data_IF_795727284986
#
_entry.id   IF_795727284986
#
_cell.length_a   1.000
_cell.length_b   1.000
_cell.length_c   1.000
_cell.angle_alpha   90.00
_cell.angle_beta   90.00
_cell.angle_gamma   90.00
#
_symmetry.space_group_name_H-M   'P 1'
#
loop_
_entity.id
_entity.type
_entity.pdbx_description
1 polymer ?
#
# COMPACT_ATOMS: atom_id res chain seq x y z
N UNK A 1 13.79 12.14 14.96
CA UNK A 1 12.79 11.29 14.11
C UNK A 1 11.21 12.52 13.63
N UNK A 2 11.59 12.76 11.93
CA UNK A 2 10.90 13.61 11.31
C UNK A 2 9.33 13.21 10.97
N UNK A 3 8.36 13.27 12.48
CA UNK A 3 7.01 12.87 12.38
C UNK A 3 5.86 13.58 11.20
N UNK A 4 5.71 12.79 10.06
CA UNK A 4 5.28 13.71 9.27
C UNK A 4 3.50 13.30 9.75
N UNK A 5 3.09 14.65 9.32
CA UNK A 5 1.50 15.18 9.92
C UNK A 5 0.75 14.96 8.63
N UNK A 6 -0.70 14.38 8.78
CA UNK A 6 -1.61 14.25 7.45
C UNK A 6 -1.90 15.66 6.21
N UNK A 7 -1.29 16.82 7.62
CA UNK A 7 -1.07 18.04 6.17
C UNK A 7 0.40 17.90 5.43
N UNK A 8 1.14 17.31 5.91
CA UNK A 8 2.21 17.46 5.56
C UNK A 8 2.26 16.13 4.58
N UNK A 9 1.55 15.18 4.55
CA UNK A 9 1.48 14.48 3.62
C UNK A 9 0.43 14.86 1.93
N UNK A 10 -0.39 15.97 2.89
CA UNK A 10 -1.35 16.52 1.89
C UNK A 10 -0.60 17.19 0.58
N UNK A 11 0.00 18.18 1.35
CA UNK A 11 1.46 19.28 0.48
C UNK A 11 2.12 18.14 -0.04
N UNK A 12 2.89 17.53 0.23
CA UNK A 12 3.38 16.34 -0.70
C UNK A 12 2.83 16.33 -1.67
N UNK A 13 1.60 15.67 -1.81
CA UNK A 13 0.68 15.17 -2.61
C UNK A 13 0.74 16.59 -3.69
N UNK A 14 -0.05 17.68 -2.96
CA UNK A 14 -0.02 18.69 -3.98
C UNK A 14 1.00 19.34 -4.56
N UNK A 15 2.31 19.36 -4.34
CA UNK A 15 3.38 19.80 -4.69
C UNK A 15 3.67 18.59 -5.83
N UNK A 16 3.33 17.43 -5.66
CA UNK A 16 3.71 16.62 -6.98
C UNK A 16 2.76 16.95 -8.07
N UNK A 17 1.38 16.99 -7.80
CA UNK A 17 0.69 17.57 -8.23
C UNK A 17 0.75 18.79 -9.05
N UNK A 18 1.22 19.33 -9.22
CA UNK A 18 1.55 20.64 -9.93
C UNK A 18 2.85 20.31 -10.79
N UNK A 19 3.41 19.51 -10.36
CA UNK A 19 4.75 19.01 -11.56
C UNK A 19 4.57 17.78 -12.14
N UNK A 20 3.24 17.13 -12.02
CA UNK A 20 2.99 15.51 -13.01
C UNK A 20 2.45 16.21 -14.22
N UNK A 21 2.52 15.20 -14.90
CA UNK A 21 2.54 15.27 -16.26
C UNK A 21 0.83 15.73 -16.23
N UNK A 22 0.38 16.57 -17.23
CA UNK A 22 -1.03 16.80 -17.54
C UNK A 22 -2.15 15.83 -17.99
N UNK A 23 -1.74 14.67 -18.13
CA UNK A 23 -2.18 13.64 -18.20
C UNK A 23 -2.70 12.61 -17.20
N UNK A 24 -1.93 12.95 -16.25
CA UNK A 24 -2.10 12.10 -15.36
C UNK A 24 -2.99 13.35 -14.03
N UNK A 25 -3.44 14.17 -14.39
CA UNK A 25 -4.33 15.14 -13.69
C UNK A 25 -6.00 14.50 -13.78
N UNK A 26 -5.95 13.93 -15.10
CA UNK A 26 -7.60 13.73 -15.26
C UNK A 26 -7.86 12.21 -14.02
N UNK A 27 -7.13 11.77 -13.19
CA UNK A 27 -7.00 10.68 -11.92
C UNK A 27 -6.84 11.40 -10.31
N UNK A 28 -6.89 12.55 -10.58
CA UNK A 28 -6.36 13.04 -9.59
C UNK A 28 -7.64 12.91 -8.57
N UNK A 29 -8.67 13.09 -8.80
CA UNK A 29 -9.64 13.29 -7.96
C UNK A 29 -9.80 11.58 -7.39
N UNK A 30 -9.79 10.87 -8.17
CA UNK A 30 -9.85 9.15 -7.94
C UNK A 30 -8.65 8.82 -6.59
N UNK A 31 -7.55 9.15 -7.37
CA UNK A 31 -6.09 9.33 -6.15
C UNK A 31 -6.49 9.60 -5.02
N UNK A 32 -7.02 10.65 -4.79
CA UNK A 32 -7.12 11.34 -3.80
C UNK A 32 -8.26 10.58 -3.14
N UNK A 33 -9.14 10.34 -3.47
CA UNK A 33 -10.20 9.89 -2.77
C UNK A 33 -9.94 8.20 -2.30
N UNK A 34 -9.11 7.49 -3.14
CA UNK A 34 -8.24 6.19 -2.93
C UNK A 34 -7.15 6.69 -1.42
N UNK A 35 -6.60 7.40 -1.48
CA UNK A 35 -5.83 7.72 -0.74
C UNK A 35 -6.49 8.34 0.85
N UNK A 36 -7.68 8.89 1.01
CA UNK A 36 -8.24 9.45 2.12
C UNK A 36 -9.09 8.11 2.31
N UNK A 37 -9.48 7.39 1.62
CA UNK A 37 -10.12 6.21 1.92
C UNK A 37 -9.04 4.73 2.63
N UNK A 38 -7.69 4.79 2.08
CA UNK A 38 -6.99 4.20 2.50
C UNK A 38 -6.59 4.09 3.63
N UNK A 39 -5.85 5.85 3.83
CA UNK A 39 -5.79 6.17 5.30
C UNK A 39 -6.76 5.75 6.48
N UNK A 40 -8.62 5.98 6.11
CA UNK A 40 -9.27 5.65 7.05
C UNK A 40 -9.62 3.86 7.72
N UNK A 41 -9.24 3.39 6.48
CA UNK A 41 -9.42 1.75 6.46
C UNK A 41 -7.94 1.57 7.23
N UNK A 42 -6.68 1.90 6.94
CA UNK A 42 -5.45 2.31 7.58
C UNK A 42 -5.46 2.11 9.04
N UNK A 43 -5.78 3.72 9.72
CA UNK A 43 -6.51 3.76 10.50
C UNK A 43 -7.35 2.91 11.37
N UNK A 44 -8.25 2.87 10.94
CA UNK A 44 -9.76 1.71 11.52
C UNK A 44 -8.80 0.42 12.25
N UNK A 45 -8.31 -0.26 11.53
CA UNK A 45 -7.76 -1.25 11.51
C UNK A 45 -6.39 -1.72 12.52
N UNK A 46 -5.90 -0.45 12.60
CA UNK A 46 -4.64 -0.32 13.17
C UNK A 46 -5.09 -0.32 14.95
N UNK A 47 -6.44 0.51 15.07
CA UNK A 47 -6.70 0.81 16.40
C UNK A 47 -7.29 -0.39 16.87
N UNK A 48 -8.02 -1.22 15.77
CA UNK A 48 -8.39 -2.63 16.00
C UNK A 48 -7.45 -3.41 16.41
N UNK A 49 -7.01 -3.43 15.82
CA UNK A 49 -5.73 -4.34 16.59
C UNK A 49 -5.31 -4.26 17.71
N UNK A 50 -4.83 -3.08 17.90
CA UNK A 50 -5.08 -2.63 19.24
C UNK A 50 -5.45 -3.02 20.65
N UNK A 51 -6.63 -2.78 20.08
CA UNK A 51 -7.64 -2.54 21.09
C UNK A 51 -7.74 -4.27 21.31
N UNK A 52 -7.35 -5.25 20.59
CA UNK A 52 -7.52 -6.54 20.69
C UNK A 52 -6.17 -7.61 21.19
N UNK A 53 -5.26 -6.54 21.03
CA UNK A 53 -3.59 -7.16 21.00
C UNK A 53 -3.02 -6.38 21.94
N UNK A 54 -3.22 -5.52 22.70
CA UNK A 54 -2.56 -4.79 23.09
C UNK A 54 -0.73 -4.64 23.83
N UNK A 55 -0.45 -5.81 23.30
CA UNK A 55 0.55 -5.89 23.60
C UNK A 55 2.03 -5.67 22.50
N UNK A 56 1.01 -5.29 21.09
CA UNK A 56 1.30 -4.75 19.93
C UNK A 56 1.97 -3.53 19.64
N UNK A 57 2.73 -2.83 19.33
CA UNK A 57 3.55 -1.69 19.58
C UNK A 57 3.55 -0.94 18.20
N UNK A 58 2.01 -0.84 17.90
CA UNK A 58 1.94 -0.06 16.40
C UNK A 58 1.17 1.24 16.24
N UNK A 59 1.30 2.08 15.54
CA UNK A 59 1.38 3.36 15.85
C UNK A 59 0.29 3.60 14.61
N UNK A 60 -1.17 3.89 14.92
CA UNK A 60 -2.45 4.13 13.82
C UNK A 60 -2.11 5.26 13.59
N UNK A 61 -1.53 6.40 13.71
CA UNK A 61 -1.00 7.50 12.98
C UNK A 61 -0.46 7.53 11.71
N UNK A 62 0.64 6.61 12.06
CA UNK A 62 2.03 6.56 11.58
C UNK A 62 1.22 5.81 10.55
N UNK A 63 0.75 4.24 10.53
CA UNK A 63 0.24 3.46 9.66
C UNK A 63 -0.70 3.76 8.69
N UNK A 64 -1.54 5.26 9.24
CA UNK A 64 -2.85 5.73 8.43
C UNK A 64 -1.88 6.64 7.68
N UNK A 65 -0.92 7.70 8.00
CA UNK A 65 -0.17 8.22 6.75
C UNK A 65 0.45 7.39 5.47
N UNK A 66 1.02 6.61 6.04
CA UNK A 66 1.50 5.16 4.73
C UNK A 66 0.50 4.76 4.30
N UNK A 67 -0.76 4.30 5.07
CA UNK A 67 -1.64 4.02 3.76
C UNK A 67 -2.37 5.29 2.86
N UNK A 68 -2.17 6.73 3.31
CA UNK A 68 -2.50 7.79 2.70
C UNK A 68 -1.40 8.11 1.39
N UNK A 69 -0.61 7.54 1.62
CA UNK A 69 0.99 7.72 0.80
C UNK A 69 1.34 6.43 -0.16
N UNK A 70 0.84 5.32 0.21
CA UNK A 70 1.11 4.40 -0.10
C UNK A 70 1.89 4.30 -1.96
N UNK A 71 0.39 4.74 -2.47
CA UNK A 71 0.55 5.04 -4.12
C UNK A 71 1.25 6.17 -4.73
N UNK A 72 2.05 7.18 -3.75
CA UNK A 72 2.74 8.28 -4.57
C UNK A 72 3.53 8.39 -4.97
N UNK A 73 4.23 7.15 -5.38
CA UNK A 73 4.63 6.86 -6.51
C UNK A 73 3.97 6.97 -7.73
N UNK A 74 3.00 6.54 -8.65
CA UNK A 74 2.20 7.39 -9.59
C UNK A 74 2.20 8.86 -10.10
N UNK A 75 2.39 9.42 -9.03
CA UNK A 75 2.63 11.25 -9.19
C UNK A 75 3.95 11.47 -10.01
N UNK A 76 4.96 10.38 -9.68
CA UNK A 76 6.36 10.66 -10.14
C UNK A 76 6.76 10.04 -11.73
N UNK A 77 5.78 9.16 -11.95
CA UNK A 77 6.13 8.72 -13.37
C UNK A 77 4.51 8.68 -14.28
N UNK A 78 4.70 8.61 -15.80
CA UNK A 78 3.93 8.14 -16.31
C UNK A 78 3.66 6.78 -16.44
N UNK A 79 4.53 5.65 -16.49
CA UNK A 79 4.64 4.51 -16.26
C UNK A 79 4.69 3.89 -14.71
N UNK A 80 3.24 3.48 -14.84
CA UNK A 80 3.25 2.98 -13.05
C UNK A 80 3.33 1.68 -13.15
N UNK A 81 4.09 1.07 -13.49
CA UNK A 81 5.15 -0.26 -13.01
C UNK A 81 5.95 0.37 -12.12
N UNK A 82 5.87 -0.76 -10.77
CA UNK A 82 6.92 -0.38 -9.73
C UNK A 82 6.67 0.55 -9.04
N UNK A 83 5.06 1.64 -9.17
CA UNK A 83 5.24 2.96 -8.53
C UNK A 83 5.49 2.40 -6.96
N UNK A 84 5.54 1.68 -6.01
CA UNK A 84 6.13 1.36 -5.00
C UNK A 84 7.12 1.33 -4.23
N UNK A 85 7.77 0.59 -5.62
CA UNK A 85 9.58 1.48 -5.24
C UNK A 85 9.84 2.36 -5.36
N UNK A 86 9.18 3.25 -6.38
CA UNK A 86 9.54 4.55 -7.07
C UNK A 86 8.84 5.17 -5.08
N UNK A 87 7.46 5.33 -5.37
CA UNK A 87 7.18 6.02 -4.04
C UNK A 87 8.52 5.72 -2.54
N UNK A 88 8.33 4.24 -2.59
CA UNK A 88 9.11 4.42 -1.12
C UNK A 88 11.09 5.18 -1.50
N UNK A 89 11.29 4.75 -2.25
CA UNK A 89 12.62 5.95 -2.73
C UNK A 89 12.58 7.07 -2.51
N UNK A 90 11.62 7.65 -3.22
CA UNK A 90 10.70 9.15 -3.45
C UNK A 90 10.89 9.92 -1.67
N UNK A 91 10.29 8.74 -0.64
CA UNK A 91 9.74 9.43 0.60
C UNK A 91 11.22 9.00 1.40
N UNK A 92 12.22 8.38 1.07
CA UNK A 92 13.90 8.08 1.57
C UNK A 92 14.55 9.43 0.97
N UNK A 93 14.06 9.83 -0.22
CA UNK A 93 15.10 10.88 -0.56
C UNK A 93 14.49 11.88 0.56
N UNK A 94 13.32 12.17 0.81
CA UNK A 94 12.74 13.57 1.66
C UNK A 94 12.99 13.33 2.98
N UNK A 95 13.66 12.12 3.49
CA UNK A 95 13.85 11.72 4.71
C UNK A 95 12.94 11.25 5.51
N UNK A 96 12.02 11.12 4.97
CA UNK A 96 11.02 9.78 5.63
C UNK A 96 11.33 8.63 5.31
N UNK A 97 12.10 7.70 6.32
CA UNK A 97 12.42 6.26 5.94
C UNK A 97 11.82 5.79 6.52
N UNK A 98 11.38 5.60 7.90
CA UNK A 98 9.62 4.61 8.16
C UNK A 98 9.01 4.78 7.24
N UNK A 99 8.23 5.52 6.47
CA UNK A 99 7.39 6.03 5.36
C UNK A 99 7.49 5.00 4.69
N UNK A 100 9.23 5.12 3.52
CA UNK A 100 9.49 4.10 3.01
C UNK A 100 9.79 2.81 2.87
N UNK A 101 9.95 2.37 4.37
CA UNK A 101 10.29 1.15 4.53
C UNK A 101 8.37 0.16 4.56
N UNK A 102 7.52 0.95 5.20
CA UNK A 102 6.02 0.71 5.25
C UNK A 102 5.25 0.68 3.84
N UNK A 103 5.88 1.32 3.00
CA UNK A 103 4.63 1.03 1.61
C UNK A 103 5.48 0.50 0.47
N UNK A 104 6.88 0.20 0.35
CA UNK A 104 7.51 -0.14 -0.70
C UNK A 104 7.01 -2.04 -0.90
N UNK A 105 5.86 -2.37 0.10
CA UNK A 105 6.00 -3.97 -0.10
C UNK A 105 4.21 -4.12 -0.37
N UNK A 106 3.84 -3.26 -1.09
CA UNK A 106 1.96 -3.55 -0.62
C UNK A 106 1.91 -3.93 -1.94
N UNK A 107 0.82 -4.85 -2.19
CA UNK A 107 0.10 -6.07 -3.21
C UNK A 107 1.40 -6.79 -4.00
N UNK A 108 1.33 -6.75 -5.11
CA UNK A 108 2.27 -7.47 -5.97
C UNK A 108 3.52 -7.07 -6.33
N UNK A 109 4.02 -6.18 -5.63
CA UNK A 109 5.08 -5.44 -6.24
C UNK A 109 6.32 -6.41 -6.15
N UNK A 110 7.12 -7.80 -5.25
CA UNK A 110 7.95 -8.38 -5.35
C UNK A 110 7.28 -9.69 -6.62
N UNK A 111 6.34 -10.09 -6.55
CA UNK A 111 6.23 -10.73 -8.08
C UNK A 111 6.34 -10.18 -9.21
N UNK A 112 5.96 -8.72 -9.74
CA UNK A 112 6.35 -7.87 -10.38
C UNK A 112 7.95 -7.76 -10.64
N UNK A 113 8.28 -7.35 -10.08
CA UNK A 113 10.18 -7.22 -9.75
C UNK A 113 10.59 -8.42 -10.03
N UNK A 114 10.49 -9.62 -9.56
CA UNK A 114 10.93 -10.91 -10.39
C UNK A 114 10.26 -11.34 -11.45
N UNK A 115 9.64 -10.69 -12.14
CA UNK A 115 9.56 -11.22 -13.74
C UNK A 115 10.55 -10.06 -14.55
N UNK A 116 11.32 -10.73 -14.32
CA UNK A 116 13.03 -10.06 -15.45
C UNK A 116 11.65 -9.21 -16.81
N UNK A 117 10.73 -9.72 -17.26
CA UNK A 117 10.62 -8.70 -18.63
C UNK A 117 9.14 -8.16 -18.18
N UNK A 118 8.90 -7.61 -17.06
CA UNK A 118 7.79 -6.48 -16.17
C UNK A 118 8.71 -5.07 -16.72
N UNK A 119 7.88 -4.36 -17.06
CA UNK A 119 8.18 -2.90 -17.68
C UNK A 119 8.44 -2.29 -16.56
N UNK A 120 9.97 -1.23 -16.41
CA UNK A 120 10.82 -0.30 -15.78
C UNK A 120 11.38 -0.90 -14.63
N UNK A 121 11.49 -2.29 -14.24
CA UNK A 121 12.27 -3.18 -13.51
C UNK A 121 13.49 -2.52 -13.38
N UNK A 122 14.31 -2.49 -14.70
CA UNK A 122 15.70 -1.77 -15.04
C UNK A 122 15.94 -0.45 -14.56
N UNK A 123 14.66 0.27 -14.26
CA UNK A 123 15.04 1.29 -13.22
C UNK A 123 15.51 1.14 -11.81
N UNK A 124 15.35 -0.15 -10.86
CA UNK A 124 15.52 -0.68 -9.78
C UNK A 124 16.23 -1.42 -9.47
N UNK A 125 17.03 -2.17 -10.40
CA UNK A 125 18.26 -3.32 -10.50
C UNK A 125 18.74 -3.45 -9.27
N UNK A 126 19.31 -2.44 -8.29
CA UNK A 126 20.08 -2.48 -7.28
C UNK A 126 19.03 -2.99 -5.92
N UNK A 127 17.82 -3.12 -6.36
CA UNK A 127 16.25 -3.46 -5.24
C UNK A 127 17.03 -4.74 -4.09
N UNK A 128 17.23 -4.83 -2.75
CA UNK A 128 17.45 -6.27 -2.28
C UNK A 128 15.16 -6.63 -2.66
N UNK A 129 15.27 -7.44 -3.35
CA UNK A 129 13.90 -8.07 -3.86
C UNK A 129 13.26 -8.72 -2.25
N UNK A 130 14.07 -8.86 -1.37
CA UNK A 130 13.18 -9.27 0.06
C UNK A 130 12.59 -8.37 0.42
N UNK A 131 13.25 -6.93 0.33
CA UNK A 131 12.77 -5.87 1.09
C UNK A 131 10.60 -5.29 0.37
N UNK A 132 10.62 -6.35 -0.67
CA UNK A 132 9.33 -6.35 -1.27
C UNK A 132 7.78 -7.14 -0.82
N UNK A 133 8.80 -7.76 0.28
CA UNK A 133 7.86 -8.66 0.83
C UNK A 133 7.00 -7.75 2.44
N UNK A 134 5.87 -8.04 2.36
CA UNK A 134 5.24 -7.31 3.76
C UNK A 134 5.45 -8.05 4.89
N UNK A 135 6.53 -7.57 6.02
CA UNK A 135 7.40 -8.59 6.84
C UNK A 135 6.79 -8.11 8.13
N UNK A 136 6.62 -6.59 8.42
CA UNK A 136 5.48 -5.83 9.43
C UNK A 136 4.82 -6.33 9.41
N UNK A 137 3.64 -5.63 10.64
CA UNK A 137 2.47 -6.01 10.58
C UNK A 137 2.06 -4.15 10.02
N UNK A 138 2.65 -3.48 10.17
CA UNK A 138 2.49 -2.30 9.43
C UNK A 138 1.79 -2.00 8.02
N UNK A 139 2.78 -3.14 7.63
CA UNK A 139 3.32 -3.26 5.71
C UNK A 139 2.05 -4.15 5.62
N UNK A 140 1.57 -5.05 6.65
CA UNK A 140 0.54 -5.82 6.05
C UNK A 140 -0.54 -5.23 6.09
N UNK A 141 -0.62 -4.16 7.63
CA UNK A 141 -2.02 -3.67 7.12
C UNK A 141 -2.42 -2.57 6.30
N UNK A 142 -1.13 -1.93 5.53
CA UNK A 142 -1.02 -1.29 3.93
C UNK A 142 -1.49 -2.42 2.91
N UNK A 143 -1.17 -3.73 2.67
CA UNK A 143 -1.91 -4.20 1.76
C UNK A 143 -2.97 -4.83 2.04
N UNK A 144 -3.77 -4.72 3.52
CA UNK A 144 -5.13 -4.85 3.63
C UNK A 144 -6.04 -3.65 3.37
N UNK A 145 -5.19 -2.45 3.56
CA UNK A 145 -6.49 -1.55 3.94
C UNK A 145 -6.61 -1.28 2.08
N UNK A 146 -4.96 -1.27 1.38
CA UNK A 146 -5.71 -1.13 -0.47
C UNK A 146 -5.84 -2.24 -0.60
N UNK A 147 -6.61 -3.35 -0.38
CA UNK A 147 -7.23 -4.62 -0.54
C UNK A 147 -8.98 -3.90 -0.11
N UNK A 148 -8.91 -3.35 0.79
CA UNK A 148 -10.18 -3.42 1.40
C UNK A 148 -11.26 -2.09 0.63
N UNK A 149 -10.00 -1.12 -0.36
CA UNK A 149 -10.55 -0.08 -0.77
C UNK A 149 -10.93 -0.37 -2.00
N UNK A 150 -12.48 0.06 -2.76
CA UNK A 150 -12.81 0.05 -3.76
C UNK A 150 -13.43 1.50 -4.30
N UNK A 151 -12.96 2.48 -4.66
CA UNK A 151 -13.70 4.09 -5.09
C UNK A 151 -14.34 4.73 -3.70
N UNK A 152 -13.05 4.44 -2.82
CA UNK A 152 -13.47 4.76 -1.16
C UNK A 152 -13.80 4.23 -0.60
N UNK A 153 -14.94 2.89 -0.95
CA UNK A 153 -15.58 2.38 0.33
C UNK A 153 -14.63 1.20 0.82
N UNK A 154 -14.92 0.60 2.22
CA UNK A 154 -14.48 -0.55 2.69
C UNK A 154 -15.08 -1.81 1.93
N UNK A 155 -14.30 -2.69 1.51
CA UNK A 155 -14.94 -3.73 0.81
C UNK A 155 -14.46 -4.94 1.83
N UNK A 156 -14.92 -6.09 1.54
CA UNK A 156 -14.07 -7.27 1.56
C UNK A 156 -12.88 -7.35 0.87
N UNK A 157 -11.65 -7.65 1.57
CA UNK A 157 -10.18 -7.96 0.58
C UNK A 157 -10.53 -8.74 -0.46
N UNK A 158 -11.42 -10.29 -0.30
CA UNK A 158 -11.86 -11.23 -1.70
C UNK A 158 -12.35 -10.93 -2.97
N UNK A 159 -13.84 -9.86 -2.00
CA UNK A 159 -14.14 -8.85 -3.30
C UNK A 159 -13.57 -8.26 -4.46
N UNK A 160 -12.43 -7.24 -3.41
CA UNK A 160 -11.69 -6.80 -4.33
C UNK A 160 -10.61 -7.31 -5.06
N UNK A 161 -10.03 -8.80 -4.67
CA UNK A 161 -9.31 -9.11 -5.46
C UNK A 161 -9.86 -9.89 -6.95
N UNK A 162 -11.24 -10.65 -7.02
CA UNK A 162 -12.21 -10.99 -7.65
C UNK A 162 -11.90 -9.37 -8.52
N UNK A 163 -12.67 -8.40 -8.22
CA UNK A 163 -12.74 -7.42 -9.09
C UNK A 163 -11.53 -7.08 -9.97
N UNK A 164 -10.16 -7.26 -9.22
CA UNK A 164 -9.01 -6.75 -9.97
C UNK A 164 -8.47 -8.14 -10.93
N UNK A 165 -8.81 -9.16 -10.43
CA UNK A 165 -8.80 -10.67 -11.71
C UNK A 165 -9.68 -10.43 -13.12
N UNK A 166 -11.13 -10.06 -12.35
CA UNK A 166 -11.72 -9.55 -13.79
C UNK A 166 -11.56 -8.40 -14.52
N UNK A 167 -11.53 -7.26 -13.56
CA UNK A 167 -10.84 -5.85 -14.82
C UNK A 167 -9.36 -5.85 -15.44
N UNK A 168 -8.84 -6.94 -14.79
CA UNK A 168 -7.40 -7.35 -15.64
C UNK A 168 -7.13 -9.06 -16.63
N UNK A 169 -8.81 -8.98 -16.84
CA UNK A 169 -8.90 -10.59 -17.61
C UNK A 169 -8.11 -10.73 -18.98
N UNK A 170 -7.85 -9.57 -19.64
CA UNK A 170 -7.37 -9.55 -20.79
C UNK A 170 -5.74 -9.10 -20.93
N UNK A 171 -5.32 -8.90 -19.72
CA UNK A 171 -3.94 -8.20 -19.69
C UNK A 171 -2.89 -9.68 -18.90
N UNK A 172 -2.44 -10.35 -19.66
CA UNK A 172 -1.52 -11.27 -19.35
C UNK A 172 -0.37 -11.22 -18.61
N UNK A 173 0.07 -9.46 -18.72
CA UNK A 173 1.52 -9.26 -18.10
C UNK A 173 1.00 -8.63 -16.75
N UNK A 174 -0.07 -8.57 -16.68
CA UNK A 174 -0.54 -8.05 -14.75
C UNK A 174 -0.97 -9.47 -14.55
N UNK A 175 -1.71 -10.56 -15.22
CA UNK A 175 -2.31 -11.73 -14.50
C UNK A 175 -0.96 -12.38 -14.17
N UNK A 176 0.02 -13.04 -14.70
CA UNK A 176 1.11 -13.44 -14.21
C UNK A 176 1.83 -13.48 -12.63
N UNK A 177 2.26 -12.31 -12.73
CA UNK A 177 2.81 -11.75 -11.09
C UNK A 177 1.49 -11.94 -10.07
N UNK A 178 0.56 -11.27 -11.06
CA UNK A 178 -0.81 -11.76 -9.74
C UNK A 178 -0.91 -12.85 -9.06
N UNK A 179 -1.57 -13.55 -10.09
CA UNK A 179 -1.76 -15.10 -9.82
C UNK A 179 -0.37 -15.78 -9.27
N UNK A 180 0.82 -15.68 -9.10
CA UNK A 180 2.07 -15.78 -8.18
C UNK A 180 1.94 -15.23 -6.84
N UNK A 181 1.25 -14.35 -6.50
CA UNK A 181 0.87 -13.15 -5.54
C UNK A 181 0.03 -13.57 -4.89
N UNK A 182 -1.02 -14.19 -5.25
CA UNK A 182 -2.48 -13.99 -4.44
C UNK A 182 -2.26 -15.12 -3.28
N UNK A 183 -1.78 -16.15 -3.75
CA UNK A 183 -1.55 -16.91 -2.51
C UNK A 183 -1.45 -16.06 -0.95
N UNK A 184 -0.14 -15.33 -1.46
CA UNK A 184 0.51 -14.55 -0.11
C UNK A 184 -0.23 -13.89 0.18
N UNK A 185 -0.97 -12.81 -0.69
CA UNK A 185 -2.06 -11.60 -0.07
C UNK A 185 -3.03 -12.09 0.73
N UNK A 186 -3.53 -13.37 0.05
CA UNK A 186 -4.82 -14.08 0.95
C UNK A 186 -4.53 -14.19 2.02
N UNK A 187 -2.72 -14.85 2.20
CA UNK A 187 -2.69 -14.95 3.65
C UNK A 187 -2.23 -13.95 4.18
N UNK A 188 -1.56 -12.56 4.19
CA UNK A 188 -1.89 -11.76 4.87
C UNK A 188 -2.63 -11.06 5.60
N UNK A 189 -3.58 -10.93 4.15
CA UNK A 189 -5.11 -10.08 4.24
C UNK A 189 -5.72 -11.02 5.52
N UNK A 190 -5.77 -12.52 5.71
CA UNK A 190 -6.46 -13.40 6.64
C UNK A 190 -6.00 -13.32 7.90
N UNK A 191 -4.19 -13.15 7.99
CA UNK A 191 -4.24 -12.72 9.32
C UNK A 191 -4.34 -11.28 9.82
N UNK A 192 -4.32 -10.01 8.94
CA UNK A 192 -4.86 -9.05 9.50
C UNK A 192 -6.18 -9.41 9.82
N UNK A 193 -7.38 -9.53 9.21
CA UNK A 193 -8.91 -10.14 9.69
C UNK A 193 -8.56 -10.93 11.29
N UNK A 194 -7.85 -11.92 11.31
CA UNK A 194 -7.22 -12.59 12.03
C UNK A 194 -7.50 -11.68 13.38
N UNK A 195 -6.54 -10.76 13.45
CA UNK A 195 -5.63 -9.62 14.51
C UNK A 195 -6.78 -9.10 15.06
N UNK A 196 -7.78 -8.27 13.76
CA UNK A 196 -8.84 -7.56 14.15
C UNK A 196 -10.03 -8.17 14.95
N UNK A 197 -9.79 -9.77 14.62
CA UNK A 197 -11.23 -10.35 15.26
C UNK A 197 -10.70 -11.12 16.80
N UNK A 198 -9.52 -11.16 17.12
CA UNK A 198 -9.43 -11.86 18.26
C UNK A 198 -10.40 -10.82 19.75
N UNK A 199 -11.21 -11.15 20.58
CA UNK A 199 -11.61 -10.67 22.00
C UNK A 199 -10.28 -10.49 22.66
N UNK A 200 -10.34 -9.95 23.43
CA UNK A 200 -9.13 -10.07 24.46
C UNK A 200 -9.07 -10.95 25.61
N UNK A 201 -8.75 -11.67 25.58
CA UNK A 201 -7.84 -12.95 26.23
C UNK A 201 -8.60 -11.78 27.82
N UNK A 202 -10.02 -11.99 28.28
CA UNK A 202 -10.11 -11.61 30.32
C UNK A 202 -9.17 -12.96 30.79
N UNK A 203 -8.25 -11.95 31.53
CA UNK A 203 -7.11 -12.45 32.76
C UNK A 203 -8.05 -13.04 33.81
N UNK A 204 -8.27 -14.52 33.80
CA UNK A 204 -8.69 -14.76 34.82
C UNK A 204 -7.40 -15.38 35.75
#
# INVERSE_FOLDING_TARGET
MVLISKSDAKELIKELFSRADPSQHKFKSDFLRHSEATYGIAKETAIEIINNNPELKIDPGEVAIAGYLHDIGRLLSVNQSLHEIRGALYLKKKGFEMLSRMIISHFIVYEEFLDENYPGREEFSNINASLLLPKSIEQQIIVYSDLSNLEGRKINFRERLKYIENRQKNNPQFLRPFERGKPRIIKVCTEIEELVKQTPRSTT
#
